data_IF_789197113796
#
_entry.id   IF_789197113796
#
_cell.length_a   1.000
_cell.length_b   1.000
_cell.length_c   1.000
_cell.angle_alpha   90.00
_cell.angle_beta   90.00
_cell.angle_gamma   90.00
#
_symmetry.space_group_name_H-M   'P 1'
#
loop_
_entity.id
_entity.type
_entity.pdbx_description
1 polymer ?
#
# COMPACT_ATOMS: atom_id res chain seq x y z
N UNK A 1 56.97 -27.45 9.39
CA UNK A 1 55.36 -27.40 8.60
C UNK A 1 54.42 -27.38 9.43
N UNK A 2 54.38 -27.07 10.98
CA UNK A 2 53.45 -26.89 11.46
C UNK A 2 53.02 -25.22 11.71
N UNK A 3 53.64 -24.29 11.53
CA UNK A 3 53.34 -23.14 11.31
C UNK A 3 52.20 -22.33 10.42
N UNK A 4 52.47 -22.76 9.16
CA UNK A 4 51.53 -22.67 8.48
C UNK A 4 49.90 -22.79 8.47
N UNK A 5 49.98 -24.21 8.87
CA UNK A 5 48.45 -24.27 9.40
C UNK A 5 47.86 -23.84 10.23
N UNK A 6 48.00 -23.21 11.32
CA UNK A 6 47.46 -22.38 12.41
C UNK A 6 47.38 -20.85 11.93
N UNK A 7 47.94 -20.12 11.07
CA UNK A 7 47.49 -19.01 10.22
C UNK A 7 46.50 -18.75 9.67
N UNK A 8 46.21 -20.28 8.48
CA UNK A 8 45.23 -20.43 8.07
C UNK A 8 43.68 -20.85 8.82
N UNK A 9 44.11 -21.55 9.79
CA UNK A 9 42.59 -21.32 10.55
C UNK A 9 42.32 -19.95 11.06
N UNK A 10 43.32 -19.57 11.90
CA UNK A 10 42.60 -18.21 12.10
C UNK A 10 42.22 -17.22 11.07
N UNK A 11 43.03 -16.63 10.11
CA UNK A 11 42.61 -16.08 8.75
C UNK A 11 41.17 -16.88 8.40
N UNK A 12 40.40 -17.93 8.46
CA UNK A 12 39.30 -18.75 7.77
C UNK A 12 38.40 -18.48 9.33
N UNK A 13 38.76 -18.30 10.56
CA UNK A 13 37.56 -18.01 11.51
C UNK A 13 37.41 -16.39 11.28
N UNK A 14 38.39 -15.61 11.57
CA UNK A 14 38.06 -14.04 11.35
C UNK A 14 37.27 -13.51 9.79
N UNK A 15 37.05 -14.35 8.76
CA UNK A 15 36.03 -13.94 7.88
C UNK A 15 34.41 -14.14 8.02
N UNK A 16 33.94 -13.56 9.42
CA UNK A 16 32.65 -13.54 10.15
C UNK A 16 32.85 -12.16 8.97
N UNK A 17 31.71 -12.37 7.80
CA UNK A 17 31.46 -11.33 6.63
C UNK A 17 30.98 -9.78 7.89
N UNK A 18 31.58 -8.82 7.57
CA UNK A 18 31.31 -7.23 7.91
C UNK A 18 29.82 -7.59 8.10
N UNK A 19 28.91 -7.64 7.68
CA UNK A 19 27.54 -7.44 7.66
C UNK A 19 27.70 -6.04 7.99
N UNK A 20 27.11 -5.28 7.14
CA UNK A 20 26.86 -4.33 7.28
C UNK A 20 25.79 -3.33 8.20
N UNK A 21 26.07 -2.66 9.44
CA UNK A 21 25.01 -2.37 10.33
C UNK A 21 23.96 -1.91 9.41
N UNK A 22 22.63 -2.70 10.11
CA UNK A 22 21.53 -1.29 9.52
C UNK A 22 21.54 0.10 9.92
N UNK A 23 21.03 0.46 8.75
CA UNK A 23 20.94 1.50 8.59
C UNK A 23 20.23 2.78 9.64
N UNK A 24 20.58 3.44 10.51
CA UNK A 24 19.90 4.19 11.64
C UNK A 24 19.78 5.64 10.98
N UNK A 25 20.05 6.38 9.97
CA UNK A 25 19.53 7.22 9.57
C UNK A 25 18.33 7.77 8.93
N UNK A 26 17.88 8.82 9.16
CA UNK A 26 16.80 9.34 8.23
C UNK A 26 16.99 9.28 6.77
N UNK A 27 16.31 8.44 5.89
CA UNK A 27 16.67 8.31 4.65
C UNK A 27 16.74 9.52 3.83
N UNK A 28 15.32 10.30 4.53
CA UNK A 28 14.93 11.91 3.78
C UNK A 28 15.85 12.79 4.31
N UNK A 29 16.13 12.78 5.35
CA UNK A 29 17.43 13.66 5.40
C UNK A 29 19.02 13.73 4.50
N UNK A 30 18.63 12.16 4.43
CA UNK A 30 19.90 12.10 3.42
C UNK A 30 19.94 12.00 2.33
N UNK A 31 18.70 11.92 2.15
CA UNK A 31 18.36 12.46 0.48
C UNK A 31 18.11 13.97 0.16
N UNK A 32 17.32 14.19 0.67
CA UNK A 32 16.68 15.64 0.58
C UNK A 32 17.52 16.46 1.51
N UNK A 33 18.85 16.81 1.70
CA UNK A 33 19.32 17.43 2.60
C UNK A 33 19.68 18.65 2.10
N UNK A 34 19.59 19.35 0.59
CA UNK A 34 19.79 20.47 0.18
C UNK A 34 18.41 21.76 1.01
N UNK A 35 18.66 22.93 0.03
CA UNK A 35 18.09 23.99 0.42
C UNK A 35 16.43 24.23 0.98
N UNK A 36 15.81 23.39 0.17
CA UNK A 36 14.95 22.84 0.26
C UNK A 36 14.14 22.04 1.72
N UNK A 37 14.71 21.37 2.07
CA UNK A 37 15.09 20.36 3.09
C UNK A 37 13.95 19.21 2.74
N UNK A 38 13.46 18.48 3.79
CA UNK A 38 12.45 17.52 3.86
C UNK A 38 11.49 17.60 5.16
N UNK A 39 10.88 16.70 5.12
CA UNK A 39 9.63 17.12 6.20
C UNK A 39 9.92 17.16 7.48
N UNK A 40 10.38 17.60 8.70
CA UNK A 40 10.87 17.34 9.88
C UNK A 40 9.84 16.54 10.32
N UNK A 41 8.88 16.42 10.54
CA UNK A 41 8.38 15.40 11.28
C UNK A 41 8.47 14.12 10.90
N UNK A 42 9.27 13.58 9.75
CA UNK A 42 9.43 12.38 9.44
C UNK A 42 10.70 11.92 10.83
N UNK A 43 12.02 13.09 11.62
CA UNK A 43 12.55 12.74 12.02
C UNK A 43 12.09 12.16 13.62
N UNK A 44 10.91 12.28 13.44
CA UNK A 44 10.18 11.60 14.90
C UNK A 44 9.99 10.14 14.83
N UNK A 45 10.45 9.52 14.00
CA UNK A 45 10.15 8.09 13.80
C UNK A 45 11.12 7.35 14.24
N UNK A 46 11.34 6.55 15.09
CA UNK A 46 12.69 6.22 15.99
C UNK A 46 13.58 5.13 15.05
N UNK A 47 13.98 5.54 14.10
CA UNK A 47 15.12 5.50 12.97
C UNK A 47 16.24 4.56 13.43
N UNK A 48 16.30 4.98 14.73
CA UNK A 48 17.57 4.19 16.08
C UNK A 48 16.97 2.89 16.38
N UNK A 49 15.81 2.77 16.45
CA UNK A 49 15.45 1.27 17.05
C UNK A 49 14.86 0.36 15.64
N UNK A 50 15.92 -0.38 15.34
CA UNK A 50 16.32 -1.56 14.05
C UNK A 50 15.90 -2.73 13.97
N UNK A 51 15.02 -3.68 13.84
CA UNK A 51 14.94 -5.05 13.43
C UNK A 51 15.63 -5.24 12.11
N UNK A 52 16.59 -6.09 11.94
CA UNK A 52 16.83 -6.77 10.99
C UNK A 52 16.47 -7.88 10.55
N UNK A 53 15.53 -7.55 9.44
CA UNK A 53 14.76 -8.99 9.12
C UNK A 53 15.05 -9.75 8.55
N UNK A 54 17.12 -9.82 7.78
CA UNK A 54 17.23 -11.12 7.36
C UNK A 54 18.45 -11.93 8.69
N UNK A 55 18.10 -11.10 10.06
CA UNK A 55 18.52 -12.02 11.31
C UNK A 55 17.66 -12.15 11.79
N UNK A 56 16.12 -11.71 11.73
CA UNK A 56 15.05 -12.12 12.47
C UNK A 56 14.68 -13.65 12.44
N UNK A 57 14.65 -14.30 12.68
CA UNK A 57 14.68 -16.16 12.79
C UNK A 57 12.78 -16.26 13.70
N UNK A 58 12.03 -15.14 14.18
CA UNK A 58 10.80 -15.30 14.81
C UNK A 58 9.41 -15.32 13.67
N UNK A 59 9.05 -16.63 13.66
CA UNK A 59 8.03 -17.03 12.68
C UNK A 59 8.41 -18.09 11.66
N UNK A 60 7.45 -18.58 10.44
CA UNK A 60 7.69 -19.59 9.66
C UNK A 60 7.93 -19.44 8.17
N UNK A 61 7.51 -18.14 7.77
CA UNK A 61 7.41 -17.41 6.92
C UNK A 61 7.84 -16.28 6.81
N UNK A 62 8.28 -15.49 5.88
CA UNK A 62 8.67 -13.79 5.82
C UNK A 62 7.35 -13.24 6.15
N UNK A 63 5.81 -13.53 5.92
CA UNK A 63 4.63 -12.72 6.45
C UNK A 63 4.56 -12.46 7.77
N UNK A 64 4.89 -14.05 8.28
CA UNK A 64 4.65 -13.93 10.36
C UNK A 64 5.62 -13.61 10.81
N UNK A 65 7.66 -13.12 10.28
CA UNK A 65 8.28 -13.07 10.87
C UNK A 65 8.40 -11.05 10.58
N UNK A 66 7.51 -10.75 9.90
CA UNK A 66 7.24 -9.33 9.21
C UNK A 66 5.78 -9.06 10.46
N UNK A 67 5.08 -10.08 10.73
CA UNK A 67 4.12 -9.23 12.11
C UNK A 67 4.57 -9.49 13.01
N UNK A 68 5.22 -10.67 13.70
CA UNK A 68 5.89 -10.56 14.88
C UNK A 68 7.02 -9.23 15.09
N UNK A 69 8.06 -9.02 14.14
CA UNK A 69 8.97 -8.08 14.24
C UNK A 69 7.98 -6.49 14.33
N UNK A 70 7.24 -6.59 13.42
CA UNK A 70 6.46 -5.18 13.62
C UNK A 70 5.72 -4.99 15.32
N UNK A 71 5.01 -6.23 15.63
CA UNK A 71 4.26 -6.00 17.09
C UNK A 71 5.42 -6.14 18.02
N UNK A 72 6.83 -6.29 17.75
CA UNK A 72 7.51 -6.27 18.58
C UNK A 72 7.89 -4.59 18.77
N UNK A 73 8.05 -4.44 17.35
CA UNK A 73 8.47 -2.46 17.17
C UNK A 73 7.44 -1.56 17.87
N UNK A 74 6.46 -1.99 17.57
CA UNK A 74 4.94 -1.45 18.40
C UNK A 74 5.47 -1.31 20.09
N UNK A 75 5.75 -2.46 20.38
CA UNK A 75 5.64 -2.43 21.86
C UNK A 75 7.09 -1.99 22.27
N UNK A 76 7.96 -1.87 21.54
CA UNK A 76 9.20 -0.72 22.25
C UNK A 76 8.43 0.57 21.05
N UNK A 77 7.34 1.13 21.47
CA UNK A 77 6.85 2.48 20.49
C UNK A 77 7.43 2.89 19.08
N UNK A 78 7.60 2.18 18.34
CA UNK A 78 7.89 2.39 17.00
C UNK A 78 9.12 2.21 16.39
N UNK A 79 9.82 1.85 14.97
CA UNK A 79 11.24 1.60 14.64
C UNK A 79 10.93 1.30 13.57
N UNK A 80 12.06 0.55 12.80
CA UNK A 80 12.43 0.17 11.35
C UNK A 80 12.39 -1.07 11.40
N UNK A 81 11.32 -1.84 10.53
CA UNK A 81 11.64 -3.21 10.24
C UNK A 81 12.96 -2.54 8.34
N UNK A 82 14.08 -3.14 8.89
CA UNK A 82 15.26 -2.90 8.16
C UNK A 82 15.18 -3.91 6.86
N UNK A 83 14.92 -4.50 5.94
CA UNK A 83 15.22 -5.27 4.78
C UNK A 83 16.66 -5.06 4.37
N UNK A 84 17.31 -5.81 3.93
CA UNK A 84 18.52 -5.65 3.43
C UNK A 84 18.29 -6.03 1.96
N UNK A 85 19.30 -5.55 0.91
CA UNK A 85 19.16 -6.17 -0.25
C UNK A 85 18.98 -7.72 -0.57
N UNK A 86 18.10 -8.10 -1.19
CA UNK A 86 17.37 -9.24 -1.08
C UNK A 86 15.81 -9.48 -1.81
N UNK A 87 15.67 -10.57 -1.87
CA UNK A 87 13.81 -11.16 -2.50
C UNK A 87 13.20 -11.32 -1.18
N UNK A 88 12.04 -11.08 -0.59
CA UNK A 88 11.44 -11.36 0.36
C UNK A 88 10.06 -11.74 -0.24
N UNK A 89 9.76 -13.19 0.01
CA UNK A 89 8.63 -13.79 -0.43
C UNK A 89 7.52 -13.60 0.73
N UNK A 90 6.24 -13.22 0.37
CA UNK A 90 5.05 -13.02 1.63
C UNK A 90 3.91 -13.77 0.42
N UNK A 91 4.40 -14.58 -0.29
CA UNK A 91 3.23 -15.38 -0.97
C UNK A 91 2.50 -16.23 0.25
N UNK A 92 2.94 -16.17 0.66
CA UNK A 92 2.36 -16.94 1.85
C UNK A 92 1.20 -16.20 3.17
N UNK A 93 1.37 -14.59 2.66
CA UNK A 93 0.67 -13.97 2.89
C UNK A 93 -1.45 -14.85 3.00
N UNK A 94 -2.19 -14.82 4.65
CA UNK A 94 -3.66 -14.93 4.25
C UNK A 94 -4.20 -13.14 3.52
N UNK A 95 -4.04 -13.93 1.83
CA UNK A 95 -4.30 -12.60 1.24
C UNK A 95 -5.89 -12.59 0.26
N UNK A 96 -6.31 -13.86 0.50
CA UNK A 96 -7.61 -14.27 0.06
C UNK A 96 -8.94 -13.70 0.81
N UNK A 97 -9.80 -13.24 0.30
CA UNK A 97 -11.09 -13.49 0.55
C UNK A 97 -11.49 -11.85 1.65
N UNK A 98 -12.61 -12.11 2.52
CA UNK A 98 -12.90 -11.07 3.65
C UNK A 98 -12.49 -10.95 4.78
N UNK A 99 -11.83 -12.15 5.10
CA UNK A 99 -10.75 -11.83 6.78
C UNK A 99 -9.31 -11.98 6.39
N UNK A 100 -9.12 -11.80 5.31
CA UNK A 100 -7.36 -11.78 4.51
C UNK A 100 -6.99 -10.77 5.63
N UNK A 101 -5.65 -10.18 4.88
CA UNK A 101 -4.46 -9.28 5.78
C UNK A 101 -3.50 -9.09 4.70
N UNK A 102 -3.08 -7.91 5.08
CA UNK A 102 -2.43 -7.35 4.18
C UNK A 102 -0.51 -7.32 5.06
N UNK A 103 0.21 -6.51 4.39
CA UNK A 103 1.37 -6.01 5.48
C UNK A 103 0.96 -4.75 6.13
N UNK A 104 0.02 -5.72 7.57
CA UNK A 104 -0.44 -4.44 7.72
C UNK A 104 1.04 -3.35 9.46
N UNK A 105 0.63 -1.98 8.78
CA UNK A 105 1.62 -1.57 9.98
C UNK A 105 0.84 -0.67 11.61
N UNK A 106 1.81 -0.79 12.36
CA UNK A 106 0.93 -0.05 13.44
C UNK A 106 1.75 1.10 13.46
N UNK A 107 1.49 1.79 14.63
CA UNK A 107 2.17 3.13 14.76
C UNK A 107 3.43 3.24 15.21
N UNK A 108 4.30 4.17 14.54
CA UNK A 108 5.26 4.23 14.46
C UNK A 108 6.25 3.30 13.99
N UNK A 109 5.54 2.45 12.99
CA UNK A 109 6.54 1.09 12.45
C UNK A 109 6.72 1.65 10.74
N UNK A 110 7.72 1.47 10.55
CA UNK A 110 7.99 1.95 9.09
C UNK A 110 9.23 0.81 8.63
N UNK A 111 9.17 0.37 6.97
CA UNK A 111 9.43 -0.39 6.52
C UNK A 111 11.01 0.38 5.54
N UNK A 112 12.08 -0.12 5.97
CA UNK A 112 13.22 0.55 4.84
C UNK A 112 13.89 -1.08 4.02
N UNK A 113 13.84 -0.97 3.17
CA UNK A 113 14.72 -1.53 2.13
C UNK A 113 16.22 -1.02 2.22
N UNK A 114 17.00 -1.49 1.69
CA UNK A 114 18.51 -1.37 1.26
C UNK A 114 18.27 0.14 0.46
N UNK A 115 19.10 0.77 1.05
CA UNK A 115 19.58 2.49 0.64
C UNK A 115 20.19 2.09 -1.07
N UNK A 116 19.89 2.18 -2.74
CA UNK A 116 20.03 1.73 -3.40
C UNK A 116 21.30 2.67 -3.88
N UNK A 117 22.29 1.79 -4.47
CA UNK A 117 23.70 2.10 -4.67
C UNK A 117 23.46 2.66 -6.22
N UNK A 118 23.23 2.64 -6.95
CA UNK A 118 22.81 3.05 -8.62
C UNK A 118 22.03 4.26 -8.57
N UNK A 119 21.13 4.12 -9.34
CA UNK A 119 20.03 5.13 -9.57
C UNK A 119 18.70 4.81 -8.77
N UNK A 120 18.64 6.48 -8.54
CA UNK A 120 17.79 6.88 -6.84
C UNK A 120 16.81 7.71 -7.07
N UNK A 121 16.81 8.02 -8.34
CA UNK A 121 15.68 9.01 -8.88
C UNK A 121 14.57 8.60 -9.83
N UNK A 122 13.86 8.86 -9.40
CA UNK A 122 12.42 8.21 -9.88
C UNK A 122 11.83 9.16 -11.18
N UNK A 123 12.68 10.33 -12.01
CA UNK A 123 11.99 10.79 -12.85
C UNK A 123 12.18 10.14 -14.50
N UNK A 124 13.02 9.17 -14.16
CA UNK A 124 13.13 8.24 -15.87
C UNK A 124 11.90 7.36 -15.63
N UNK A 125 10.89 6.44 -14.63
CA UNK A 125 10.47 6.13 -14.69
C UNK A 125 11.61 4.57 -14.01
N UNK A 126 12.65 4.65 -13.26
CA UNK A 126 13.37 3.35 -13.50
C UNK A 126 14.02 3.88 -12.12
N UNK A 127 13.94 3.05 -11.02
CA UNK A 127 14.83 2.88 -9.63
C UNK A 127 15.85 1.71 -9.45
N UNK A 128 17.02 2.20 -8.79
CA UNK A 128 17.70 0.92 -8.73
C UNK A 128 17.52 0.17 -7.31
N UNK A 129 16.25 -0.32 -7.09
CA UNK A 129 16.07 -1.09 -5.58
C UNK A 129 16.67 -2.11 -5.27
N UNK A 130 17.24 -2.76 -4.29
CA UNK A 130 17.71 -3.91 -3.67
C UNK A 130 17.50 -4.35 -3.17
N UNK A 131 16.40 -4.08 -2.67
CA UNK A 131 15.04 -4.74 -2.11
C UNK A 131 13.86 -4.95 -2.78
N UNK A 132 13.30 -6.29 -3.00
CA UNK A 132 12.47 -6.94 -3.76
C UNK A 132 11.34 -7.49 -2.66
N UNK A 133 10.26 -7.33 -2.27
CA UNK A 133 9.08 -7.76 -2.32
C UNK A 133 8.15 -8.42 -2.90
N UNK A 134 8.05 -9.47 -2.75
CA UNK A 134 7.24 -10.66 -4.10
C UNK A 134 5.82 -11.07 -3.73
N UNK A 135 4.38 -10.59 -4.17
CA UNK A 135 3.31 -11.54 -3.45
C UNK A 135 2.78 -12.25 -4.84
N UNK A 136 2.10 -13.15 -4.43
CA UNK A 136 1.40 -14.20 -4.76
C UNK A 136 0.42 -13.77 -5.59
N UNK A 137 0.21 -13.85 -6.52
CA UNK A 137 -1.16 -14.06 -7.54
C UNK A 137 -1.69 -14.43 -7.64
N UNK A 138 -3.39 -14.31 -8.10
CA UNK A 138 -4.16 -15.48 -8.39
C UNK A 138 -4.38 -15.47 -10.34
N UNK A 139 -4.99 -16.84 -10.53
CA UNK A 139 -4.47 -17.36 -11.67
C UNK A 139 -6.46 -17.02 -12.10
N UNK A 140 -6.69 -16.19 -13.35
CA UNK A 140 -8.07 -15.89 -13.39
C UNK A 140 -7.91 -15.91 -15.10
N UNK A 141 -8.85 -16.77 -15.92
CA UNK A 141 -9.30 -15.99 -17.55
C UNK A 141 -8.69 -14.90 -17.92
N UNK A 142 -7.58 -15.04 -18.54
CA UNK A 142 -7.36 -13.43 -18.50
C UNK A 142 -5.93 -13.39 -18.28
N UNK A 143 -5.56 -13.77 -16.91
CA UNK A 143 -3.90 -13.92 -16.23
C UNK A 143 -3.99 -13.94 -15.19
N UNK A 144 -2.69 -13.27 -14.49
CA UNK A 144 -2.73 -13.09 -13.23
C UNK A 144 -3.09 -11.78 -12.55
N UNK A 145 -3.92 -11.82 -11.68
CA UNK A 145 -4.10 -10.82 -11.07
C UNK A 145 -3.83 -10.71 -9.36
N UNK A 146 -3.46 -9.84 -8.54
CA UNK A 146 -3.30 -9.54 -7.47
C UNK A 146 -4.21 -10.01 -6.29
N UNK A 147 -3.90 -10.49 -5.34
CA UNK A 147 -5.09 -11.20 -4.18
C UNK A 147 -5.36 -9.68 -3.77
N UNK A 148 -6.41 -10.14 -2.68
CA UNK A 148 -7.59 -9.56 -2.32
C UNK A 148 -6.92 -8.45 -1.20
N UNK A 149 -5.31 -9.17 -0.59
CA UNK A 149 -5.05 -8.14 0.36
C UNK A 149 -3.29 -8.08 0.05
N UNK A 150 -2.94 -7.96 -0.87
CA UNK A 150 -1.48 -7.35 -1.58
C UNK A 150 -1.56 -6.34 -1.25
N UNK A 151 -1.71 -5.82 -0.04
CA UNK A 151 -2.04 -4.33 0.31
C UNK A 151 -0.58 -4.20 1.55
N UNK A 152 0.20 -3.11 1.63
CA UNK A 152 1.01 -2.44 2.83
C UNK A 152 -0.30 -1.45 3.13
N UNK A 153 -0.76 -1.47 4.39
CA UNK A 153 -1.76 -1.07 5.14
C UNK A 153 -1.39 -0.80 6.59
N UNK A 154 -2.19 -0.33 7.19
CA UNK A 154 -2.40 0.32 8.65
C UNK A 154 -3.49 -0.52 9.41
N UNK A 155 -3.34 -0.86 10.80
CA UNK A 155 -3.73 -1.53 11.26
C UNK A 155 -4.05 -0.70 13.00
N UNK A 156 -5.37 -0.65 13.59
CA UNK A 156 -4.81 -0.15 14.65
C UNK A 156 -4.41 -1.32 16.39
N UNK A 157 -3.63 -0.77 17.53
CA UNK A 157 -3.93 -2.09 18.56
C UNK A 157 -3.79 -1.20 19.83
N UNK A 158 -4.81 -1.79 20.88
CA UNK A 158 -5.33 -1.65 22.08
C UNK A 158 -6.41 -1.00 21.83
N UNK A 159 -6.38 0.20 22.07
CA UNK A 159 -7.66 1.07 22.37
C UNK A 159 -7.23 2.33 20.83
N UNK A 160 -6.74 2.13 20.06
CA UNK A 160 -6.53 2.94 18.84
C UNK A 160 -7.61 2.34 17.97
N UNK A 161 -8.22 3.69 17.65
CA UNK A 161 -8.50 3.45 15.94
C UNK A 161 -7.91 3.81 14.69
N UNK A 162 -8.13 3.58 13.65
CA UNK A 162 -7.49 3.74 12.26
C UNK A 162 -6.76 5.48 12.33
N UNK A 163 -7.92 6.31 12.62
CA UNK A 163 -7.16 7.71 13.03
C UNK A 163 -6.12 8.24 13.94
N UNK A 164 -5.43 7.45 14.44
CA UNK A 164 -4.79 7.18 15.83
C UNK A 164 -3.33 6.30 15.42
N UNK A 165 -3.53 5.77 14.07
CA UNK A 165 -2.56 5.31 13.58
C UNK A 165 -1.24 5.96 13.05
N UNK A 166 -0.24 6.57 13.94
CA UNK A 166 0.69 7.41 13.29
C UNK A 166 1.99 6.61 13.03
N UNK A 167 2.51 7.88 11.88
CA UNK A 167 3.87 7.81 11.43
C UNK A 167 4.68 6.13 10.93
N UNK A 168 3.66 6.07 10.05
CA UNK A 168 4.26 4.93 9.21
C UNK A 168 4.45 4.95 7.84
N UNK A 169 4.96 3.91 7.38
CA UNK A 169 5.59 4.11 6.07
C UNK A 169 6.34 3.01 5.18
N UNK A 170 6.94 3.59 3.96
CA UNK A 170 8.10 2.44 3.80
C UNK A 170 8.85 3.38 2.51
N UNK A 171 9.57 2.89 2.90
CA UNK A 171 11.12 3.55 2.06
C UNK A 171 11.89 2.51 1.33
N UNK A 172 12.55 3.12 -0.04
CA UNK A 172 13.35 1.78 -0.91
C UNK A 172 13.03 0.42 -0.61
N UNK A 173 11.70 0.35 -1.16
CA UNK A 173 11.13 -1.14 -1.61
C UNK A 173 10.81 -1.43 -3.13
N UNK A 174 11.07 -2.11 -3.90
CA UNK A 174 10.43 -2.57 -5.28
C UNK A 174 9.31 -3.92 -4.36
N UNK A 175 7.83 -3.25 -4.79
CA UNK A 175 7.07 -4.40 -4.12
C UNK A 175 5.95 -4.49 -5.83
N UNK A 176 6.03 -5.92 -5.78
CA UNK A 176 5.37 -6.81 -7.04
C UNK A 176 4.17 -7.17 -6.30
N UNK A 177 3.24 -6.93 -7.25
CA UNK A 177 1.90 -6.84 -6.95
C UNK A 177 1.05 -6.65 -6.12
N UNK A 178 1.48 -5.60 -5.38
CA UNK A 178 1.22 -4.94 -4.25
C UNK A 178 0.51 -3.31 -4.21
N UNK A 179 0.05 -2.77 -3.62
CA UNK A 179 -0.41 -1.42 -3.15
C UNK A 179 -0.33 -0.69 -2.09
N UNK A 180 -0.27 0.32 -1.77
CA UNK A 180 -0.49 1.15 -0.81
C UNK A 180 -1.73 1.41 -0.29
N UNK A 181 -2.44 1.17 1.09
CA UNK A 181 -3.69 2.11 1.50
C UNK A 181 -3.41 1.87 3.07
N UNK A 182 -3.46 3.61 3.38
CA UNK A 182 -3.39 3.76 4.96
C UNK A 182 -5.12 4.41 4.85
N UNK A 183 -6.07 3.94 5.27
CA UNK A 183 -7.47 4.67 5.82
C UNK A 183 -7.79 5.53 6.51
N UNK A 184 -8.68 6.44 6.29
CA UNK A 184 -9.40 6.76 7.50
C UNK A 184 -10.11 6.21 8.47
N UNK A 185 -10.66 6.79 9.37
CA UNK A 185 -11.56 6.52 10.28
C UNK A 185 -12.82 7.05 9.81
N UNK A 186 -14.06 6.38 9.60
CA UNK A 186 -15.57 6.49 9.98
C UNK A 186 -16.10 5.97 10.77
N UNK A 187 -17.35 6.37 10.43
CA UNK A 187 -18.51 5.42 11.53
C UNK A 187 -18.36 4.31 10.42
N UNK A 188 -17.92 3.75 10.91
CA UNK A 188 -18.36 1.67 10.44
C UNK A 188 -19.61 1.31 11.06
N UNK A 189 -19.69 0.52 9.84
CA UNK A 189 -21.68 -0.42 10.12
C UNK A 189 -21.19 -1.57 10.63
N UNK A 190 -22.04 -2.51 10.72
CA UNK A 190 -21.63 -3.57 11.44
C UNK A 190 -21.40 -4.89 10.00
N UNK A 191 -21.56 -4.88 8.99
CA UNK A 191 -20.89 -5.43 7.82
C UNK A 191 -20.89 -4.86 6.74
N UNK A 192 -20.52 -4.71 5.68
CA UNK A 192 -20.99 -4.50 4.19
C UNK A 192 -22.04 -4.95 3.72
N UNK A 193 -22.97 -5.96 4.26
CA UNK A 193 -24.09 -5.95 3.63
C UNK A 193 -25.35 -4.93 4.61
N UNK A 194 -25.18 -4.79 5.67
CA UNK A 194 -25.91 -4.36 6.39
C UNK A 194 -25.47 -2.68 6.88
N UNK A 195 -24.32 -2.17 6.24
CA UNK A 195 -23.98 -1.24 6.70
C UNK A 195 -24.83 0.09 5.80
N UNK A 196 -25.15 -0.03 4.61
CA UNK A 196 -26.20 0.95 3.83
C UNK A 196 -25.44 2.06 3.58
N UNK A 197 -24.10 2.07 3.12
CA UNK A 197 -22.67 2.25 2.35
C UNK A 197 -23.43 2.33 1.26
N UNK A 198 -22.87 3.13 0.28
CA UNK A 198 -23.06 3.69 -1.08
C UNK A 198 -23.11 2.43 -2.23
N UNK A 199 -22.25 0.85 -2.08
CA UNK A 199 -21.68 0.19 -2.55
C UNK A 199 -21.87 -1.02 -1.47
N UNK A 200 -23.10 -0.85 -0.28
CA UNK A 200 -23.07 -2.18 0.45
C UNK A 200 -24.13 -3.14 -0.47
N UNK A 201 -25.07 -2.96 -0.80
CA UNK A 201 -26.09 -3.96 -1.84
C UNK A 201 -25.11 -4.48 -3.21
N UNK A 202 -23.77 -3.86 -3.57
CA UNK A 202 -23.50 -4.49 -4.64
C UNK A 202 -22.19 -5.92 -3.73
N UNK A 203 -22.27 -6.08 -2.66
CA UNK A 203 -21.23 -7.04 -2.27
C UNK A 203 -21.71 -8.30 -2.88
N UNK A 204 -20.36 -9.05 -3.33
CA UNK A 204 -20.76 -10.61 -3.32
C UNK A 204 -21.54 -11.36 -1.99
N UNK A 205 -21.55 -12.26 -2.47
CA UNK A 205 -22.40 -12.90 -0.72
C UNK A 205 -21.25 -13.49 -0.26
N UNK A 206 -19.90 -14.11 -0.34
CA UNK A 206 -18.99 -14.02 0.33
C UNK A 206 -18.21 -12.67 0.97
N UNK A 207 -18.29 -11.58 0.61
CA UNK A 207 -18.06 -10.42 1.06
C UNK A 207 -19.22 -9.83 1.98
N UNK A 208 -20.26 -9.96 2.22
CA UNK A 208 -21.23 -9.63 2.56
C UNK A 208 -20.98 -9.07 4.16
N UNK A 209 -20.64 -10.49 4.33
CA UNK A 209 -20.20 -10.40 6.05
C UNK A 209 -19.09 -10.02 6.65
N UNK A 210 -18.26 -8.99 6.03
CA UNK A 210 -16.99 -8.68 6.27
C UNK A 210 -17.33 -7.51 7.05
N UNK A 211 -16.54 -7.51 8.09
CA UNK A 211 -17.04 -6.49 9.05
C UNK A 211 -15.90 -5.17 9.01
N UNK A 212 -16.55 -4.10 8.26
CA UNK A 212 -15.65 -2.52 7.93
C UNK A 212 -15.20 -2.54 9.09
N UNK A 213 -13.17 -2.73 9.00
CA UNK A 213 -12.75 -1.85 9.91
C UNK A 213 -11.47 -0.46 9.23
N UNK A 214 -11.60 -0.85 7.88
CA UNK A 214 -11.03 0.95 6.98
C UNK A 214 -9.92 -0.03 6.47
N UNK A 215 -9.23 -1.32 7.02
CA UNK A 215 -8.10 -1.85 6.83
C UNK A 215 -7.89 -2.07 5.21
N UNK A 216 -9.33 -2.36 4.68
CA UNK A 216 -9.20 -2.55 3.04
C UNK A 216 -9.69 -1.16 2.07
N UNK A 217 -9.06 -1.11 0.91
CA UNK A 217 -9.50 -0.02 0.06
C UNK A 217 -11.12 0.14 -0.10
N UNK A 218 -11.74 -0.50 0.15
CA UNK A 218 -13.00 -0.92 -0.41
C UNK A 218 -14.26 -0.83 1.20
N UNK A 219 -13.42 -0.90 2.31
CA UNK A 219 -14.39 -0.11 3.56
C UNK A 219 -14.85 -0.03 3.36
N UNK A 220 -14.55 1.95 3.15
CA UNK A 220 -15.49 3.19 3.37
C UNK A 220 -16.44 2.76 2.23
N UNK A 221 -16.82 2.15 1.41
CA UNK A 221 -17.76 2.04 0.05
C UNK A 221 -18.71 1.01 0.37
N UNK A 222 -18.50 0.12 1.21
CA UNK A 222 -18.93 -0.96 1.19
C UNK A 222 -19.75 -1.09 3.15
N UNK A 223 -18.91 -0.50 4.12
CA UNK A 223 -19.13 -0.15 5.31
C UNK A 223 -19.48 0.61 5.74
N UNK A 224 -18.29 1.81 5.31
CA UNK A 224 -18.49 3.10 6.02
C UNK A 224 -19.54 3.86 5.84
N UNK A 225 -20.08 4.83 6.52
CA UNK A 225 -21.03 5.84 6.95
C UNK A 225 -20.70 7.36 6.40
N UNK A 226 -21.32 7.82 6.54
CA UNK A 226 -21.46 9.63 5.80
C UNK A 226 -20.54 10.49 7.36
N UNK A 227 -19.92 9.87 8.28
CA UNK A 227 -19.46 10.91 8.96
C UNK A 227 -18.09 10.37 9.20
N UNK A 228 -17.18 11.54 8.69
CA UNK A 228 -15.39 11.35 9.06
C UNK A 228 -15.10 11.65 10.25
N UNK A 229 -14.43 10.75 10.65
CA UNK A 229 -13.83 10.42 12.33
C UNK A 229 -12.39 10.74 12.65
N UNK A 230 -11.58 10.85 11.38
CA UNK A 230 -10.42 11.43 11.26
C UNK A 230 -9.58 10.49 10.25
N UNK A 231 -8.23 10.89 10.53
CA UNK A 231 -7.12 9.89 9.75
C UNK A 231 -6.03 10.65 10.29
N UNK A 232 -5.10 9.89 11.00
CA UNK A 232 -3.44 9.97 11.55
C UNK A 232 -2.77 10.83 10.59
N UNK A 233 -1.39 10.74 11.30
CA UNK A 233 -0.56 12.18 11.13
C UNK A 233 0.85 11.25 10.99
N UNK A 234 1.40 11.43 9.52
CA UNK A 234 3.10 11.01 9.50
C UNK A 234 3.15 9.60 8.61
N UNK A 235 2.68 9.99 7.02
CA UNK A 235 2.41 9.05 6.14
C UNK A 235 3.87 9.01 5.24
N UNK A 236 4.33 7.92 5.30
CA UNK A 236 5.73 8.04 4.69
C UNK A 236 5.47 7.34 3.38
N UNK A 237 5.63 7.55 2.17
CA UNK A 237 6.43 7.15 0.89
C UNK A 237 6.94 7.24 0.32
N UNK A 238 8.06 6.85 0.21
CA UNK A 238 9.52 7.26 -0.05
C UNK A 238 10.31 5.94 -1.07
N UNK A 239 10.73 6.52 -2.71
CA UNK A 239 11.74 5.84 -2.97
C UNK A 239 11.43 4.39 -3.48
N UNK A 240 9.98 4.35 -3.45
CA UNK A 240 9.44 2.64 -4.27
C UNK A 240 9.27 2.50 -5.40
N UNK A 241 8.94 1.16 -5.68
CA UNK A 241 8.75 1.02 -7.13
C UNK A 241 7.18 -0.02 -6.91
N UNK A 242 6.29 0.43 -7.32
CA UNK A 242 5.06 -0.37 -7.18
C UNK A 242 4.57 -1.17 -8.76
N UNK A 243 5.51 -2.10 -8.88
CA UNK A 243 5.47 -3.02 -10.54
C UNK A 243 3.91 -3.60 -10.14
N UNK A 244 3.35 -4.14 -11.07
CA UNK A 244 1.94 -4.75 -11.38
C UNK A 244 0.98 -4.25 -10.50
N UNK A 245 1.08 -3.29 -9.48
CA UNK A 245 -0.16 -3.06 -8.69
C UNK A 245 -1.11 -2.40 -9.02
N UNK A 246 -2.55 -3.28 -8.63
CA UNK A 246 -3.51 -2.55 -8.53
C UNK A 246 -4.54 -3.38 -7.45
N UNK A 247 -5.50 -2.62 -6.92
CA UNK A 247 -6.55 -2.97 -6.16
C UNK A 247 -7.73 -4.03 -6.79
N UNK A 248 -7.47 -5.22 -6.96
CA UNK A 248 -8.40 -6.10 -7.04
C UNK A 248 -10.22 -5.59 -7.02
N UNK A 249 -10.71 -5.93 -7.61
CA UNK A 249 -12.34 -5.78 -7.12
C UNK A 249 -12.72 -7.67 -7.38
N UNK A 250 -12.70 -8.37 -6.80
CA UNK A 250 -13.12 -9.44 -6.33
C UNK A 250 -14.28 -9.52 -5.74
N UNK A 251 -14.63 -8.34 -4.71
CA UNK A 251 -15.98 -8.50 -3.93
C UNK A 251 -17.36 -7.63 -4.33
N UNK A 252 -16.49 -7.18 -5.28
CA UNK A 252 -18.38 -6.24 -5.81
C UNK A 252 -18.73 -7.05 -7.08
N UNK A 253 -20.11 -7.00 -7.13
CA UNK A 253 -20.47 -7.37 -8.57
C UNK A 253 -21.86 -5.84 -9.29
N UNK A 254 -20.60 -5.54 -9.64
CA UNK A 254 -21.31 -4.45 -10.58
C UNK A 254 -22.41 -5.17 -12.47
N UNK A 255 -22.87 -5.96 -11.68
CA UNK A 255 -23.32 -7.12 -13.19
C UNK A 255 -22.15 -7.72 -14.10
N UNK A 256 -20.73 -8.10 -13.07
CA UNK A 256 -20.20 -9.25 -14.01
C UNK A 256 -20.77 -10.22 -13.74
N UNK A 257 -21.39 -10.66 -12.80
CA UNK A 257 -21.46 -12.08 -12.07
C UNK A 257 -20.98 -12.19 -10.85
N UNK A 258 -21.17 -13.14 -10.22
CA UNK A 258 -20.44 -13.87 -9.55
C UNK A 258 -19.04 -14.29 -9.44
N UNK A 259 -18.46 -14.99 -10.35
CA UNK A 259 -17.33 -15.23 -11.11
C UNK A 259 -16.29 -13.90 -11.34
N UNK A 260 -17.27 -12.66 -11.78
CA UNK A 260 -16.46 -11.66 -12.53
C UNK A 260 -15.59 -10.72 -11.49
N UNK A 261 -14.84 -10.17 -12.32
CA UNK A 261 -13.74 -8.98 -11.25
C UNK A 261 -13.36 -8.04 -12.18
N UNK A 262 -12.48 -7.35 -11.84
CA UNK A 262 -12.57 -5.52 -12.57
C UNK A 262 -11.36 -5.00 -11.31
N UNK A 263 -10.49 -4.28 -12.16
CA UNK A 263 -9.66 -3.47 -11.38
C UNK A 263 -10.53 -2.33 -10.48
N UNK A 264 -10.20 -2.31 -9.20
CA UNK A 264 -11.00 -1.26 -8.43
C UNK A 264 -10.56 0.28 -8.44
N UNK A 265 -11.78 1.23 -9.61
CA UNK A 265 -11.41 2.10 -10.17
C UNK A 265 -11.26 3.28 -8.99
N UNK A 266 -11.69 3.12 -7.77
CA UNK A 266 -11.86 3.90 -6.89
C UNK A 266 -10.18 3.55 -6.18
N UNK A 267 -9.79 2.54 -5.79
CA UNK A 267 -8.68 2.36 -5.42
C UNK A 267 -7.24 2.40 -6.13
N UNK A 268 -6.47 3.41 -5.79
CA UNK A 268 -5.22 3.81 -5.95
C UNK A 268 -3.79 2.49 -5.45
N UNK A 269 -2.81 2.87 -6.63
CA UNK A 269 -1.93 2.17 -6.08
C UNK A 269 -1.52 2.73 -5.23
N UNK A 270 -1.14 3.69 -4.56
CA UNK A 270 -0.89 4.23 -3.22
C UNK A 270 -2.06 5.73 -3.21
N UNK A 271 -2.75 4.96 -1.99
CA UNK A 271 -4.26 5.32 -1.74
C UNK A 271 -3.78 5.68 -0.09
N UNK A 272 -3.55 7.46 0.52
CA UNK A 272 -3.32 7.75 1.97
C UNK A 272 -4.00 8.31 2.24
N UNK A 273 -4.60 8.27 3.62
CA UNK A 273 -5.39 9.36 4.14
C UNK A 273 -5.07 9.81 5.54
N UNK A 274 -4.48 11.21 5.27
CA UNK A 274 -4.04 11.51 6.91
C UNK A 274 -3.50 13.28 7.09
N UNK A 275 -2.92 13.38 7.52
CA UNK A 275 -2.03 14.62 8.26
C UNK A 275 -0.84 14.41 7.57
N UNK A 276 0.08 15.31 7.46
CA UNK A 276 1.66 14.88 7.39
C UNK A 276 2.29 13.88 6.46
N UNK A 277 1.61 14.02 5.26
CA UNK A 277 1.89 13.24 4.31
C UNK A 277 3.35 13.74 3.54
N UNK A 278 3.90 12.53 3.10
CA UNK A 278 5.19 12.84 2.43
C UNK A 278 5.20 10.94 1.12
N UNK A 279 4.81 11.73 -0.31
CA UNK A 279 4.92 10.52 -1.12
C UNK A 279 6.05 11.46 -2.34
N UNK A 280 7.31 10.97 -2.04
CA UNK A 280 8.10 11.10 -3.01
C UNK A 280 8.96 10.22 -3.51
N UNK A 281 9.41 10.38 -4.66
CA UNK A 281 10.29 9.62 -5.24
C UNK A 281 10.19 8.36 -5.70
N UNK A 282 8.90 8.29 -5.73
CA UNK A 282 8.47 6.83 -6.11
C UNK A 282 8.20 6.64 -7.88
N UNK A 283 8.07 4.91 -8.01
CA UNK A 283 7.92 4.58 -9.95
C UNK A 283 6.80 3.53 -9.65
N UNK A 284 5.49 4.14 -10.24
CA UNK A 284 4.30 3.76 -10.65
C UNK A 284 4.42 2.88 -12.01
N UNK A 285 5.33 2.13 -12.89
CA UNK A 285 5.25 2.10 -13.72
C UNK A 285 4.08 1.27 -14.58
N UNK A 286 4.23 0.89 -15.97
CA UNK A 286 3.39 0.69 -16.69
C UNK A 286 3.07 -1.24 -16.06
N UNK A 287 2.50 -2.01 -15.99
CA UNK A 287 2.18 -3.20 -15.93
C UNK A 287 2.71 -4.17 -16.51
N UNK A 288 3.55 -5.23 -16.31
CA UNK A 288 4.00 -5.97 -16.91
C UNK A 288 3.04 -7.09 -17.05
N UNK A 289 2.35 -7.45 -16.60
CA UNK A 289 1.29 -8.28 -16.67
C UNK A 289 -0.12 -7.79 -17.16
N UNK A 290 0.36 -6.68 -18.11
CA UNK A 290 -1.36 -6.04 -18.38
C UNK A 290 -2.15 -7.37 -19.27
N UNK A 291 -3.48 -7.46 -18.21
CA UNK A 291 -4.39 -8.03 -19.12
C UNK A 291 -5.48 -6.88 -19.63
N UNK A 292 -5.23 -7.40 -21.20
CA UNK A 292 -6.41 -6.43 -21.96
C UNK A 292 -7.27 -7.84 -22.38
N UNK A 293 -8.41 -8.20 -21.31
CA UNK A 293 -9.58 -9.11 -21.74
C UNK A 293 -10.75 -8.74 -21.81
N UNK A 294 -11.72 -9.12 -22.57
CA UNK A 294 -12.77 -8.95 -22.59
C UNK A 294 -13.66 -9.61 -21.39
N UNK A 295 -14.57 -9.25 -20.91
CA UNK A 295 -15.50 -9.44 -19.77
C UNK A 295 -16.76 -8.76 -20.45
N UNK A 296 -17.47 -9.95 -20.27
CA UNK A 296 -19.15 -9.71 -20.87
C UNK A 296 -19.61 -9.39 -19.72
N UNK A 297 -20.42 -7.84 -19.82
CA UNK A 297 -21.29 -7.12 -18.86
C UNK A 297 -22.76 -7.20 -18.86
N UNK A 298 -23.17 -6.86 -18.39
CA UNK A 298 -24.96 -6.88 -19.23
C UNK A 298 -25.30 -4.94 -18.92
N UNK A 299 -26.12 -4.75 -19.22
CA UNK A 299 -27.39 -3.83 -19.34
C UNK A 299 -27.54 -3.15 -18.02
N UNK A 300 -26.88 -2.02 -17.68
CA UNK A 300 -27.14 -2.00 -15.87
C UNK A 300 -28.17 -0.57 -16.14
N UNK A 301 -28.95 -0.67 -15.17
CA UNK A 301 -30.14 0.39 -14.92
C UNK A 301 -28.93 1.97 -15.15
N UNK A 302 -29.76 2.65 -15.70
CA UNK A 302 -28.90 3.79 -16.34
C UNK A 302 -29.69 4.96 -15.00
N UNK A 303 -30.84 4.69 -14.59
CA UNK A 303 -31.66 5.86 -13.66
C UNK A 303 -30.99 5.84 -12.36
N UNK A 304 -29.93 5.01 -11.63
CA UNK A 304 -29.95 4.57 -10.69
C UNK A 304 -28.05 4.96 -10.61
N UNK A 305 -27.57 5.88 -11.37
CA UNK A 305 -26.34 6.68 -11.54
C UNK A 305 -25.30 5.95 -11.29
N UNK A 306 -24.24 6.10 -10.32
CA UNK A 306 -23.04 5.41 -10.43
C UNK A 306 -23.59 3.90 -10.04
N UNK A 307 -24.56 3.51 -9.41
CA UNK A 307 -25.08 1.79 -8.49
C UNK A 307 -25.56 1.30 -9.48
N UNK A 308 -24.53 0.38 -10.17
CA UNK A 308 -25.49 0.45 -11.53
C UNK A 308 -24.96 -1.32 -10.83
N UNK A 309 -26.67 -1.93 -11.23
CA UNK A 309 -27.17 -3.11 -10.91
C UNK A 309 -27.41 -3.87 -12.14
N UNK A 310 -27.12 -4.90 -12.44
CA UNK A 310 -27.10 -5.68 -14.04
C UNK A 310 -28.52 -5.76 -13.77
N UNK A 311 -29.41 -5.56 -14.92
CA UNK A 311 -30.98 -5.16 -15.11
C UNK A 311 -31.21 -6.57 -16.23
N UNK A 312 -30.68 -7.22 -16.72
CA UNK A 312 -30.76 -8.10 -18.54
C UNK A 312 -29.60 -9.05 -18.97
N UNK A 313 -29.57 -9.99 -19.66
CA UNK A 313 -29.12 -10.32 -19.99
C UNK A 313 -27.58 -9.58 -20.83
N UNK A 314 -26.85 -10.82 -20.26
CA UNK A 314 -24.83 -10.68 -20.70
C UNK A 314 -24.69 -9.93 -22.06
N UNK A 315 -24.72 -8.49 -22.78
CA UNK A 315 -24.73 -8.18 -23.98
C UNK A 315 -23.48 -7.47 -24.72
N UNK A 316 -22.74 -7.05 -23.87
CA UNK A 316 -21.32 -6.23 -23.77
C UNK A 316 -19.87 -6.38 -23.43
N UNK A 317 -19.23 -6.32 -24.71
CA UNK A 317 -17.64 -7.01 -24.38
C UNK A 317 -17.21 -5.32 -23.64
N UNK A 318 -16.74 -5.59 -22.59
CA UNK A 318 -15.40 -4.59 -21.78
C UNK A 318 -14.04 -4.60 -21.88
N UNK A 319 -13.27 -3.58 -22.50
CA UNK A 319 -11.91 -4.17 -22.39
C UNK A 319 -11.60 -3.42 -20.87
N UNK A 320 -10.88 -4.89 -19.89
CA UNK A 320 -10.47 -4.56 -18.84
C UNK A 320 -8.90 -4.20 -19.41
N UNK A 321 -8.41 -2.92 -18.68
CA UNK A 321 -7.06 -2.36 -18.78
C UNK A 321 -6.47 -2.13 -17.43
N UNK A 322 -5.63 -3.12 -16.62
CA UNK A 322 -4.97 -3.27 -15.04
C UNK A 322 -4.10 -1.83 -15.54
N UNK A 323 -3.95 -1.19 -16.23
CA UNK A 323 -3.27 0.37 -16.33
C UNK A 323 -4.11 1.32 -15.75
N UNK A 324 -5.77 1.06 -15.84
CA UNK A 324 -6.79 2.10 -15.69
C UNK A 324 -7.14 2.63 -13.69
N UNK A 325 -6.40 1.98 -12.99
CA UNK A 325 -6.67 2.34 -11.63
C UNK A 325 -6.08 4.12 -11.51
N UNK A 326 -6.54 4.57 -10.30
CA UNK A 326 -5.67 5.71 -10.13
C UNK A 326 -4.54 4.86 -9.53
N UNK A 327 -3.48 6.47 -9.92
CA UNK A 327 -2.17 6.55 -9.16
C UNK A 327 -1.92 6.75 -8.46
N UNK A 328 -1.93 7.67 -7.71
CA UNK A 328 -1.94 8.55 -5.90
C UNK A 328 -2.89 8.85 -5.96
N UNK A 329 -3.73 8.41 -4.92
CA UNK A 329 -4.68 9.71 -4.10
C UNK A 329 -4.31 9.45 -2.36
N UNK A 330 -4.91 10.83 -2.55
CA UNK A 330 -4.37 11.80 -1.06
C UNK A 330 -5.50 12.47 -0.64
N UNK A 331 -6.39 11.93 0.47
CA UNK A 331 -7.25 12.39 1.05
C UNK A 331 -8.86 13.00 0.41
N UNK A 332 -8.58 11.71 -0.98
CA UNK A 332 -9.59 12.44 -1.69
C UNK A 332 -10.44 10.71 -2.43
N UNK A 333 -10.79 10.16 -2.81
CA UNK A 333 -11.79 9.28 -3.32
C UNK A 333 -12.92 8.60 -2.58
N UNK A 334 -12.02 8.31 -1.56
CA UNK A 334 -13.23 8.17 -0.62
C UNK A 334 -13.80 8.48 0.67
N UNK A 335 -13.65 9.97 0.59
CA UNK A 335 -14.41 11.10 1.35
C UNK A 335 -15.34 11.35 0.77
N UNK A 336 -15.79 11.45 -0.63
CA UNK A 336 -16.59 11.86 -1.29
C UNK A 336 -18.31 11.04 -0.68
N UNK A 337 -18.02 10.16 0.03
CA UNK A 337 -18.80 9.31 0.87
C UNK A 337 -19.18 10.33 1.95
N UNK A 338 -18.59 10.62 2.85
CA UNK A 338 -18.68 11.86 4.00
C UNK A 338 -19.18 12.91 3.67
N UNK A 339 -19.28 13.83 2.77
CA UNK A 339 -19.59 15.00 2.16
C UNK A 339 -19.32 15.73 2.16
N UNK A 340 -19.10 16.71 1.19
CA UNK A 340 -18.20 17.74 1.46
C UNK A 340 -18.26 18.71 3.06
N UNK A 341 -17.27 19.06 2.75
CA UNK A 341 -17.12 20.10 4.26
C UNK A 341 -16.55 19.12 5.94
N UNK A 342 -16.28 17.83 5.51
CA UNK A 342 -16.03 16.80 6.20
C UNK A 342 -14.79 16.83 7.31
N UNK A 343 -13.95 17.89 6.73
CA UNK A 343 -12.80 18.00 7.40
C UNK A 343 -11.25 17.39 6.90
N UNK A 344 -11.60 16.03 5.87
CA UNK A 344 -10.65 15.04 5.80
C UNK A 344 -10.01 15.68 4.88
N UNK A 345 -10.76 16.40 3.46
CA UNK A 345 -10.40 16.62 2.03
C UNK A 345 -8.79 18.03 2.55
N UNK A 346 -9.28 18.45 3.90
CA UNK A 346 -8.46 19.16 4.28
C UNK A 346 -7.06 19.23 5.05
N UNK A 347 -6.82 17.72 5.46
CA UNK A 347 -5.55 17.32 5.76
C UNK A 347 -4.68 18.34 5.55
N UNK A 348 -3.67 18.50 6.48
CA UNK A 348 -2.79 19.43 6.45
C UNK A 348 -1.28 18.67 6.00
N UNK A 349 -0.33 19.66 5.57
CA UNK A 349 1.29 19.00 5.41
C UNK A 349 1.18 18.00 4.30
N UNK A 350 0.41 18.65 3.02
CA UNK A 350 0.50 16.86 2.06
C UNK A 350 1.60 17.83 1.01
N UNK A 351 3.00 16.40 0.87
CA UNK A 351 3.89 16.64 -0.32
C UNK A 351 3.53 15.62 -0.77
N UNK A 352 3.82 15.82 -2.14
CA UNK A 352 3.85 14.93 -3.68
C UNK A 352 4.69 15.13 -4.57
N UNK A 353 6.04 14.81 -4.41
CA UNK A 353 7.00 15.22 -5.32
C UNK A 353 7.66 13.95 -5.95
N UNK A 354 8.30 14.28 -6.85
CA UNK A 354 9.53 14.15 -7.68
C UNK A 354 8.76 12.16 -8.14
N UNK A 355 8.14 11.79 -8.63
CA UNK A 355 6.99 10.98 -8.34
C UNK A 355 6.73 10.33 -9.95
N UNK A 356 7.33 9.52 -10.28
CA UNK A 356 6.77 9.11 -12.17
C UNK A 356 5.88 7.74 -11.84
N UNK A 357 4.49 8.10 -12.64
CA UNK A 357 3.40 7.30 -12.58
C UNK A 357 2.48 7.47 -14.09
N UNK A 358 2.70 5.74 -14.21
CA UNK A 358 2.15 5.60 -15.47
C UNK A 358 0.81 5.03 -15.19
N UNK A 359 0.08 5.98 -16.04
CA UNK A 359 -1.81 5.39 -15.80
C UNK A 359 -2.52 5.86 -17.17
N UNK A 360 -3.40 4.63 -17.60
CA UNK A 360 -4.22 4.55 -18.80
C UNK A 360 -5.45 5.33 -18.71
N UNK A 361 -5.76 6.45 -18.88
CA UNK A 361 -7.06 6.86 -19.10
C UNK A 361 -7.89 7.26 -17.75
N UNK A 362 -6.92 7.48 -16.63
CA UNK A 362 -7.53 7.75 -15.68
C UNK A 362 -6.74 8.72 -14.67
N UNK A 363 -6.84 9.14 -13.42
CA UNK A 363 -5.84 9.64 -12.34
C UNK A 363 -4.67 9.42 -12.20
N UNK A 364 -3.40 9.79 -12.77
CA UNK A 364 -2.25 9.84 -12.22
C UNK A 364 -1.89 10.40 -10.61
N UNK A 365 -2.57 11.75 -10.40
CA UNK A 365 -2.71 11.69 -9.05
C UNK A 365 -3.64 12.85 -8.98
N UNK A 366 -4.22 12.25 -7.57
CA UNK A 366 -5.73 12.75 -7.08
C UNK A 366 -5.82 12.95 -5.48
N UNK A 367 -5.19 14.24 -5.62
CA UNK A 367 -4.61 14.91 -4.19
C UNK A 367 -5.57 15.87 -3.73
N UNK A 368 -5.62 15.82 -2.55
CA UNK A 368 -6.51 17.10 -1.35
C UNK A 368 -5.86 17.26 -0.43
N UNK A 369 -5.33 18.32 0.41
CA UNK A 369 -4.94 18.44 2.05
C UNK A 369 -5.34 20.33 1.91
N UNK A 370 -4.80 20.57 2.88
CA UNK A 370 -4.21 22.14 3.18
C UNK A 370 -3.08 22.38 3.01
N UNK A 371 -2.33 23.38 2.44
CA UNK A 371 -0.63 23.30 2.47
C UNK A 371 -0.72 22.48 1.89
N UNK A 372 -0.29 22.05 0.74
CA UNK A 372 -0.20 20.67 -0.16
C UNK A 372 0.77 21.75 -0.96
N UNK A 373 2.11 20.72 -1.72
CA UNK A 373 3.12 21.03 -2.31
C UNK A 373 3.08 19.68 -3.27
N UNK A 374 2.65 20.20 -4.54
CA UNK A 374 2.99 19.29 -5.74
C UNK A 374 3.67 19.67 -6.50
N UNK A 375 4.93 18.81 -6.99
CA UNK A 375 5.96 19.36 -7.98
C UNK A 375 6.88 18.33 -8.60
N UNK A 376 7.55 18.41 -9.69
CA UNK A 376 8.34 17.28 -10.09
C UNK A 376 7.84 16.29 -10.37
N UNK A 377 6.29 15.96 -10.39
CA UNK A 377 5.51 14.40 -11.06
C UNK A 377 5.57 14.25 -12.47
N UNK A 378 5.70 13.40 -13.17
CA UNK A 378 5.50 12.60 -14.12
C UNK A 378 4.34 11.92 -14.19
N UNK A 379 3.64 11.91 -15.24
CA UNK A 379 2.16 11.15 -15.85
C UNK A 379 1.93 10.55 -16.86
#
# INVERSE_FOLDING_TARGET
>A
MKIKLVILIIVLFCAKLLLAQPPKDNPLATYYSGTVGYPAWTDKIKWQNVIDMSLYNQGLNDFQKFEKARDQLYTAGGGILYYPAGTYDFSDAPADGPNGRGLMLKTGVVIRGATPTGDKDAKDGTLGLLTKFLFKFNTRSGGQVPRDWNIFGIVPSGSEELKDVNYVGIAWIQAVGAVVYFGPQVNWGATWATAGSWQSDLAKTTWKNRVPDGTHPMDPFNGGGTIYKGAGNGRLIFGCVFQDAAVMNDAMDFGSGPSGFYMYKFGARVGIYGSDVFIANNVLPKSTKNFKYTQLTCNTDQNSGCTKKCLSTRNSSVLFDYGKPNGIDVNKELLGLTGFGSGGFFKERIIVEDNYVYTHGHKGFNISGKWVIIRNNDN
#
